data_IF_505114704498
#
_entry.id   IF_505114704498
#
_cell.length_a   1.000
_cell.length_b   1.000
_cell.length_c   1.000
_cell.angle_alpha   90.00
_cell.angle_beta   90.00
_cell.angle_gamma   90.00
#
_symmetry.space_group_name_H-M   'P 1'
#
loop_
_entity.id
_entity.type
_entity.pdbx_description
1 polymer ?
#
# COMPACT_ATOMS: atom_id res chain seq x y z
N UNK A 1 55.90 58.44 0.23
CA UNK A 1 55.27 59.41 -0.59
C UNK A 1 55.22 58.39 -2.08
N UNK A 2 54.32 57.24 -2.08
CA UNK A 2 53.11 57.45 -2.26
C UNK A 2 53.28 57.75 -4.09
N UNK A 3 52.68 56.69 -4.54
CA UNK A 3 51.32 56.35 -5.84
C UNK A 3 51.24 54.59 -5.56
N UNK A 4 50.06 54.46 -5.42
CA UNK A 4 49.35 53.09 -5.81
C UNK A 4 49.23 53.06 -7.50
N UNK A 5 49.18 51.92 -8.17
CA UNK A 5 48.67 51.55 -9.22
C UNK A 5 47.84 50.18 -9.28
N UNK A 6 46.52 49.87 -8.84
CA UNK A 6 45.76 49.30 -8.94
C UNK A 6 44.67 48.99 -10.10
N UNK A 7 45.26 47.68 -10.76
CA UNK A 7 44.48 47.05 -11.93
C UNK A 7 43.52 46.21 -11.27
N UNK A 8 42.05 46.82 -11.32
CA UNK A 8 40.90 46.51 -11.08
C UNK A 8 40.43 46.02 -12.49
N UNK A 9 40.31 44.25 -12.66
CA UNK A 9 39.69 43.55 -13.73
C UNK A 9 38.38 43.08 -13.55
N UNK A 10 37.15 44.03 -14.13
CA UNK A 10 35.99 43.92 -14.09
C UNK A 10 35.36 42.37 -14.61
N UNK A 11 35.57 41.63 -13.94
CA UNK A 11 34.46 40.03 -15.12
C UNK A 11 33.14 40.37 -14.51
N UNK A 12 32.40 40.89 -15.87
CA UNK A 12 31.15 40.43 -15.79
C UNK A 12 30.77 38.92 -15.48
N UNK A 13 30.17 38.61 -14.50
CA UNK A 13 29.39 37.09 -14.25
C UNK A 13 28.08 37.21 -14.90
N UNK A 14 27.42 37.02 -15.94
CA UNK A 14 26.13 37.07 -16.43
C UNK A 14 25.52 35.89 -15.61
N UNK A 15 25.28 35.75 -14.35
CA UNK A 15 23.99 35.11 -14.02
C UNK A 15 23.02 34.66 -14.76
N UNK A 16 22.82 33.54 -15.85
CA UNK A 16 21.75 33.54 -16.80
C UNK A 16 20.80 32.76 -15.93
N UNK A 17 20.02 33.07 -14.95
CA UNK A 17 19.05 32.32 -14.25
C UNK A 17 18.22 31.65 -15.08
N UNK A 18 18.19 30.53 -15.30
CA UNK A 18 17.45 29.37 -16.09
C UNK A 18 16.18 29.38 -15.20
N UNK A 19 14.99 30.75 -15.41
CA UNK A 19 13.58 30.30 -15.02
C UNK A 19 13.26 28.88 -15.58
N UNK A 20 13.15 27.97 -14.22
CA UNK A 20 12.59 26.28 -14.32
C UNK A 20 10.69 27.01 -14.60
N UNK A 21 10.43 27.33 -16.10
CA UNK A 21 8.92 27.27 -16.80
C UNK A 21 8.83 25.90 -16.05
N UNK A 22 7.73 25.52 -14.75
CA UNK A 22 7.14 24.82 -14.75
C UNK A 22 5.77 24.93 -16.05
N UNK A 23 6.00 24.03 -16.62
CA UNK A 23 4.44 23.59 -17.58
C UNK A 23 3.73 23.07 -16.94
N UNK A 24 2.62 23.86 -16.27
CA UNK A 24 1.98 23.17 -15.54
C UNK A 24 0.87 22.65 -16.39
N UNK A 25 1.14 21.54 -16.95
CA UNK A 25 0.24 20.75 -17.99
C UNK A 25 -0.80 20.16 -17.48
N UNK A 26 -2.03 20.78 -17.72
CA UNK A 26 -3.34 20.78 -17.10
C UNK A 26 -3.69 19.54 -18.14
N UNK A 27 -4.19 18.80 -16.70
CA UNK A 27 -4.56 17.74 -16.69
C UNK A 27 -6.27 17.62 -17.44
N UNK A 28 -6.84 17.76 -18.87
CA UNK A 28 -7.97 17.03 -18.93
C UNK A 28 -8.44 15.88 -18.52
N UNK A 29 -10.22 15.74 -18.27
CA UNK A 29 -10.96 15.32 -17.35
C UNK A 29 -11.13 13.58 -18.29
N UNK A 30 -9.94 12.93 -18.79
CA UNK A 30 -10.16 12.14 -19.40
C UNK A 30 -8.76 11.02 -19.11
N UNK A 31 -8.93 9.70 -18.87
CA UNK A 31 -7.74 8.84 -19.01
C UNK A 31 -6.32 8.58 -19.96
N UNK A 32 -7.00 9.25 -21.34
CA UNK A 32 -5.37 9.63 -21.95
C UNK A 32 -4.78 10.92 -21.84
N UNK A 33 -5.15 11.60 -21.18
CA UNK A 33 -4.58 12.44 -20.59
C UNK A 33 -3.78 12.65 -19.37
N UNK A 34 -5.03 11.86 -18.69
CA UNK A 34 -4.36 11.57 -16.50
C UNK A 34 -3.14 10.69 -16.51
N UNK A 35 -3.24 9.83 -17.86
CA UNK A 35 -2.21 8.88 -17.37
C UNK A 35 -1.15 8.81 -18.18
N UNK A 36 -1.06 9.94 -18.63
CA UNK A 36 0.84 10.75 -18.92
C UNK A 36 1.40 11.52 -17.46
N UNK A 37 0.66 11.51 -16.56
CA UNK A 37 0.88 11.89 -15.46
C UNK A 37 2.30 11.03 -14.76
N UNK A 38 3.11 11.59 -14.87
CA UNK A 38 4.81 10.76 -14.22
C UNK A 38 3.86 10.67 -12.59
N UNK A 39 4.47 9.37 -12.19
CA UNK A 39 4.19 8.48 -11.45
C UNK A 39 4.96 9.47 -9.94
N UNK A 40 4.20 10.13 -8.53
CA UNK A 40 5.03 10.69 -7.63
C UNK A 40 6.27 9.83 -7.31
N UNK A 41 7.56 9.95 -7.65
CA UNK A 41 9.32 9.27 -6.88
C UNK A 41 8.52 8.80 -5.50
N UNK A 42 8.30 9.63 -4.81
CA UNK A 42 7.84 8.74 -3.38
C UNK A 42 6.97 7.57 -3.26
N UNK A 43 5.69 7.17 -4.03
CA UNK A 43 5.17 5.95 -4.07
C UNK A 43 6.11 4.74 -4.35
N UNK A 44 6.86 4.78 -5.69
CA UNK A 44 7.51 3.84 -6.09
C UNK A 44 8.79 3.48 -4.95
N UNK A 45 8.99 4.45 -4.41
CA UNK A 45 10.51 4.67 -3.72
C UNK A 45 9.68 3.36 -2.27
N UNK A 46 8.50 3.55 -2.44
CA UNK A 46 8.06 3.42 -0.89
C UNK A 46 8.01 1.87 -0.74
N UNK A 47 7.62 1.14 -1.61
CA UNK A 47 7.28 -0.96 -1.56
C UNK A 47 6.82 -1.22 -0.67
N UNK A 48 6.11 -0.59 0.86
CA UNK A 48 5.65 -1.12 1.49
C UNK A 48 4.50 0.04 2.38
N UNK A 49 3.26 -0.72 2.24
CA UNK A 49 2.20 -0.05 3.31
C UNK A 49 1.32 -0.86 3.96
N UNK A 50 0.08 -0.51 4.34
CA UNK A 50 -0.62 -0.82 5.28
C UNK A 50 -1.92 -0.64 4.83
N UNK A 51 -3.03 -1.20 4.83
CA UNK A 51 -4.46 -1.46 4.51
C UNK A 51 -5.37 -1.48 5.72
N UNK A 52 -6.34 -1.40 6.36
CA UNK A 52 -6.84 -1.07 7.22
C UNK A 52 -8.80 -0.95 7.05
N UNK A 53 -8.85 -2.13 7.10
CA UNK A 53 -10.49 -2.63 7.16
C UNK A 53 -10.66 -2.10 8.62
N UNK A 54 -11.55 -1.42 8.13
CA UNK A 54 -12.41 -1.10 10.12
C UNK A 54 -13.97 -0.32 9.59
N UNK A 55 -14.79 -0.71 10.06
CA UNK A 55 -16.07 -0.31 9.75
C UNK A 55 -17.66 -1.03 10.79
N UNK A 56 -18.57 -0.65 10.77
CA UNK A 56 -19.75 -1.42 11.17
C UNK A 56 -19.33 -2.84 11.19
N UNK A 57 -19.26 -3.80 10.20
CA UNK A 57 -18.58 -4.85 9.74
C UNK A 57 -18.05 -5.62 10.67
N UNK A 58 -17.39 -4.68 11.26
CA UNK A 58 -15.81 -5.07 12.85
C UNK A 58 -16.89 -5.53 13.87
N UNK A 59 -18.41 -5.19 14.29
CA UNK A 59 -18.87 -5.12 15.28
C UNK A 59 -19.60 -6.64 15.35
N UNK A 60 -20.48 -7.45 14.49
CA UNK A 60 -20.52 -8.92 14.30
C UNK A 60 -19.08 -9.78 13.84
N UNK A 61 -18.07 -8.99 13.84
CA UNK A 61 -17.00 -9.81 13.68
C UNK A 61 -16.80 -11.10 13.19
N UNK A 62 -17.29 -11.42 11.72
CA UNK A 62 -17.92 -12.77 11.37
C UNK A 62 -17.66 -12.88 10.28
N UNK A 63 -16.99 -13.99 9.65
CA UNK A 63 -16.76 -14.35 7.96
C UNK A 63 -16.02 -13.07 7.71
N UNK A 64 -16.77 -11.67 7.03
CA UNK A 64 -15.85 -10.95 6.83
C UNK A 64 -16.80 -9.42 6.20
N UNK A 65 -15.78 -8.69 6.11
CA UNK A 65 -16.46 -7.53 5.68
C UNK A 65 -17.47 -6.65 4.64
N UNK A 66 -18.54 -8.44 4.26
CA UNK A 66 -18.95 -8.62 3.21
C UNK A 66 -20.35 -8.75 3.88
N UNK A 67 -20.30 -9.16 5.66
CA UNK A 67 -21.25 -9.41 6.07
C UNK A 67 -23.04 -9.13 5.47
N UNK A 68 -22.81 -7.68 5.81
CA UNK A 68 -24.68 -7.23 5.80
C UNK A 68 -25.08 -7.61 4.38
N UNK A 69 -24.45 -7.97 3.19
CA UNK A 69 -24.70 -8.37 1.73
C UNK A 69 -24.90 -10.88 1.74
N UNK A 70 -23.73 -10.96 2.32
CA UNK A 70 -24.14 -12.69 2.43
C UNK A 70 -25.31 -12.51 3.64
N UNK A 71 -25.63 -11.60 4.61
CA UNK A 71 -27.08 -11.83 5.31
C UNK A 71 -28.19 -11.00 4.50
N UNK A 72 -28.30 -10.94 3.85
CA UNK A 72 -29.07 -9.84 2.96
C UNK A 72 -29.53 -10.77 1.91
N UNK A 73 -28.27 -11.98 1.30
CA UNK A 73 -28.69 -12.53 0.06
C UNK A 73 -29.03 -13.86 0.72
N UNK A 74 -29.71 -13.64 2.20
CA UNK A 74 -30.34 -15.25 2.96
C UNK A 74 -29.27 -16.19 2.72
N UNK A 75 -27.71 -16.08 3.29
CA UNK A 75 -27.02 -17.13 3.01
C UNK A 75 -26.75 -17.70 4.68
N UNK A 76 -27.42 -19.09 4.40
CA UNK A 76 -27.52 -19.94 6.00
C UNK A 76 -26.80 -19.71 7.23
N UNK A 77 -25.51 -19.67 6.56
CA UNK A 77 -24.71 -19.73 7.92
C UNK A 77 -24.84 -18.11 8.92
N UNK A 78 -25.10 -17.11 8.21
CA UNK A 78 -25.17 -15.53 8.02
C UNK A 78 -26.71 -15.61 9.31
N UNK A 79 -27.53 -16.11 8.48
CA UNK A 79 -28.88 -15.83 9.11
C UNK A 79 -28.83 -17.14 10.05
N UNK A 80 -28.61 -18.02 10.43
CA UNK A 80 -28.30 -18.77 11.42
C UNK A 80 -27.20 -18.16 12.80
N UNK A 81 -26.04 -17.42 12.28
CA UNK A 81 -25.20 -16.50 13.23
C UNK A 81 -26.44 -15.40 13.86
N UNK A 82 -27.03 -14.64 13.07
CA UNK A 82 -28.17 -13.49 13.17
C UNK A 82 -29.02 -14.32 14.75
N UNK A 83 -30.01 -15.24 13.99
CA UNK A 83 -30.84 -16.10 14.79
C UNK A 83 -30.37 -16.40 16.18
N UNK A 84 -29.34 -16.59 16.38
CA UNK A 84 -28.83 -17.64 17.46
C UNK A 84 -27.97 -16.82 18.20
N UNK A 85 -28.00 -15.08 17.92
CA UNK A 85 -26.82 -14.04 18.69
C UNK A 85 -27.57 -12.80 18.88
N UNK A 86 -28.48 -12.04 18.08
CA UNK A 86 -28.82 -11.64 17.95
C UNK A 86 -30.72 -11.33 18.36
N UNK A 87 -31.55 -10.45 18.60
CA UNK A 87 -33.04 -10.56 18.64
C UNK A 87 -33.66 -10.46 17.18
N UNK A 88 -34.76 -10.96 17.56
CA UNK A 88 -35.76 -11.01 15.73
C UNK A 88 -35.86 -9.45 15.68
N UNK A 89 -35.99 -9.01 14.51
CA UNK A 89 -36.38 -7.50 13.68
C UNK A 89 -35.21 -6.67 13.99
N UNK A 90 -33.45 -7.41 14.11
CA UNK A 90 -32.56 -6.91 14.54
C UNK A 90 -32.06 -6.64 12.67
N UNK A 91 -31.70 -5.37 12.71
CA UNK A 91 -31.39 -4.77 11.30
C UNK A 91 -29.83 -4.64 11.29
N UNK A 92 -28.90 -4.26 10.05
CA UNK A 92 -27.97 -4.14 10.44
C UNK A 92 -27.30 -2.90 10.61
N UNK A 93 -28.40 -1.77 10.42
CA UNK A 93 -27.73 -0.54 10.82
C UNK A 93 -28.17 -0.38 12.46
N UNK A 94 -28.34 -1.79 13.32
CA UNK A 94 -28.45 -1.44 14.76
C UNK A 94 -26.98 -1.81 15.12
N UNK A 95 -26.40 -2.11 14.50
CA UNK A 95 -24.92 -2.40 14.81
C UNK A 95 -24.24 -1.36 15.07
N UNK A 96 -24.23 -0.12 14.41
CA UNK A 96 -23.74 0.96 14.17
C UNK A 96 -23.70 1.65 15.44
N UNK A 97 -24.73 1.47 16.53
CA UNK A 97 -24.35 1.55 18.03
C UNK A 97 -23.32 0.79 18.59
N UNK A 98 -23.41 0.18 18.46
CA UNK A 98 -22.24 -0.89 19.16
C UNK A 98 -20.49 -0.79 18.26
N UNK A 99 -20.69 -0.36 17.51
CA UNK A 99 -19.40 -0.16 16.54
C UNK A 99 -18.51 1.19 18.16
N UNK A 100 -18.18 0.90 19.11
CA UNK A 100 -17.60 1.99 19.99
C UNK A 100 -16.11 2.58 19.53
N UNK A 101 -15.50 1.83 19.13
CA UNK A 101 -14.03 2.47 19.37
C UNK A 101 -13.06 3.03 20.38
N UNK A 102 -13.89 2.96 21.55
CA UNK A 102 -13.67 2.94 22.82
C UNK A 102 -12.19 2.76 23.28
N UNK A 103 -11.49 1.83 22.67
CA UNK A 103 -10.10 1.71 22.48
C UNK A 103 -8.91 2.27 21.62
N UNK A 104 -9.61 2.95 20.66
CA UNK A 104 -9.32 3.50 19.47
C UNK A 104 -8.31 4.95 19.96
N UNK A 105 -6.58 4.57 19.82
CA UNK A 105 -5.78 5.56 20.00
C UNK A 105 -4.83 5.69 19.16
N UNK A 106 -5.31 6.59 18.38
CA UNK A 106 -5.10 7.04 16.79
C UNK A 106 -3.06 7.46 16.76
N UNK A 107 -2.60 7.75 17.96
CA UNK A 107 -1.38 7.51 18.48
C UNK A 107 -0.74 6.12 18.72
N UNK A 108 -1.40 5.39 19.13
CA UNK A 108 -0.57 3.57 19.74
C UNK A 108 -1.06 3.29 17.87
N UNK A 109 -1.74 3.01 16.80
CA UNK A 109 -1.86 2.75 15.85
C UNK A 109 -0.85 3.47 14.63
N UNK A 110 -0.54 5.08 14.52
CA UNK A 110 0.39 5.99 14.05
C UNK A 110 1.91 4.84 14.72
N UNK A 111 2.50 4.49 16.25
CA UNK A 111 3.62 3.87 16.49
C UNK A 111 3.25 2.24 15.66
N UNK A 112 2.40 1.89 15.76
CA UNK A 112 2.48 0.37 15.31
C UNK A 112 2.85 -0.18 13.83
N UNK A 113 2.28 1.30 13.30
CA UNK A 113 2.66 1.35 11.71
C UNK A 113 3.72 1.42 11.21
N UNK A 114 4.28 2.63 11.97
CA UNK A 114 5.82 3.57 11.89
C UNK A 114 6.70 2.49 12.15
N UNK A 115 6.88 1.53 13.11
CA UNK A 115 7.41 0.29 13.53
C UNK A 115 7.38 -0.96 12.57
N UNK A 116 6.52 -1.22 12.19
CA UNK A 116 6.12 -2.44 10.55
C UNK A 116 7.22 -1.66 9.82
N UNK A 117 7.61 -0.59 9.48
CA UNK A 117 8.42 -0.10 8.49
C UNK A 117 7.47 -0.02 7.07
N UNK A 118 6.63 0.45 7.17
CA UNK A 118 5.57 0.81 5.80
C UNK A 118 5.94 2.23 5.85
N UNK A 119 5.87 3.03 4.56
CA UNK A 119 5.83 4.40 4.13
C UNK A 119 4.67 5.23 4.26
N UNK A 120 3.75 3.92 4.31
CA UNK A 120 2.05 4.77 3.92
C UNK A 120 0.84 3.95 4.32
N UNK A 121 -0.21 4.75 4.76
CA UNK A 121 -1.38 3.92 5.21
C UNK A 121 -2.58 4.50 4.48
N UNK A 122 -3.77 3.03 4.03
CA UNK A 122 -5.08 3.35 3.40
C UNK A 122 -6.03 2.76 4.38
N UNK A 123 -6.54 4.04 5.13
CA UNK A 123 -7.51 3.83 5.56
C UNK A 123 -9.09 3.30 4.73
N UNK A 124 -10.00 2.50 5.31
CA UNK A 124 -11.45 2.75 4.73
C UNK A 124 -12.33 3.81 5.02
N UNK A 125 -12.14 4.65 4.40
CA UNK A 125 -12.85 5.57 4.69
C UNK A 125 -14.42 5.51 5.04
N UNK A 126 -15.10 4.70 3.96
CA UNK A 126 -16.37 4.13 4.21
C UNK A 126 -16.03 2.75 2.86
N UNK A 127 -16.50 1.69 3.44
CA UNK A 127 -16.93 0.42 2.46
C UNK A 127 -18.24 0.26 1.45
N UNK A 128 -18.56 -0.86 1.56
CA UNK A 128 -19.65 -1.30 0.46
C UNK A 128 -21.42 -1.08 1.52
N UNK A 129 -21.38 -1.05 2.88
CA UNK A 129 -21.88 -0.48 3.56
C UNK A 129 -22.44 0.93 3.63
N UNK A 130 -22.03 1.53 2.87
CA UNK A 130 -22.29 2.84 2.71
C UNK A 130 -22.11 3.83 4.62
N UNK A 131 -21.46 3.40 5.35
CA UNK A 131 -21.11 4.06 6.53
C UNK A 131 -19.49 4.51 6.50
N UNK A 132 -19.74 6.19 6.66
CA UNK A 132 -18.58 6.65 6.68
C UNK A 132 -18.03 6.69 8.47
N UNK A 133 -16.69 6.58 7.99
CA UNK A 133 -15.53 6.77 9.14
C UNK A 133 -15.36 8.26 9.83
N UNK A 134 -16.39 9.40 9.19
CA UNK A 134 -16.27 10.85 9.31
C UNK A 134 -17.14 11.41 9.35
N UNK A 135 -17.27 12.80 9.91
CA UNK A 135 -18.73 13.40 10.23
C UNK A 135 -19.23 13.79 8.25
N UNK A 136 -19.34 12.81 7.30
CA UNK A 136 -19.26 13.56 6.38
C UNK A 136 -20.96 14.10 5.77
N UNK A 137 -21.10 15.25 5.29
CA UNK A 137 -22.85 15.96 4.84
C UNK A 137 -23.18 15.33 4.36
N UNK A 138 -22.92 14.19 3.33
CA UNK A 138 -23.77 13.46 2.28
C UNK A 138 -24.02 12.55 2.98
N UNK A 139 -24.06 11.51 4.58
CA UNK A 139 -23.98 10.72 4.98
C UNK A 139 -24.67 10.74 6.63
N UNK A 140 -25.68 11.97 6.54
CA UNK A 140 -26.56 12.24 7.56
C UNK A 140 -27.02 10.82 8.23
N UNK A 141 -26.85 11.22 9.50
CA UNK A 141 -26.94 9.89 10.60
C UNK A 141 -26.61 7.72 10.63
N UNK A 142 -25.72 7.79 9.21
CA UNK A 142 -25.09 6.55 9.01
C UNK A 142 -23.48 7.09 8.93
N UNK A 143 -23.25 7.22 9.51
CA UNK A 143 -21.58 7.66 9.98
C UNK A 143 -21.06 7.93 11.55
N UNK A 144 -20.00 8.05 11.24
CA UNK A 144 -18.43 7.94 12.94
C UNK A 144 -19.14 9.05 14.05
N UNK A 145 -19.64 9.86 13.28
CA UNK A 145 -20.29 10.91 14.01
C UNK A 145 -21.39 11.41 15.16
N UNK A 146 -22.39 10.73 13.79
CA UNK A 146 -23.86 10.99 14.69
C UNK A 146 -23.87 9.49 14.96
N UNK A 147 -23.66 8.40 15.00
CA UNK A 147 -23.87 7.16 15.64
C UNK A 147 -22.63 6.30 15.77
N UNK A 148 -22.66 5.59 16.88
CA UNK A 148 -21.26 4.66 16.92
C UNK A 148 -20.40 5.69 18.08
N UNK A 149 -19.35 5.50 17.61
CA UNK A 149 -18.49 6.79 18.45
C UNK A 149 -18.16 8.26 18.77
N UNK A 150 -19.51 8.45 17.88
CA UNK A 150 -19.17 10.28 18.13
C UNK A 150 -17.95 11.02 18.25
N UNK A 151 -17.15 10.18 16.76
CA UNK A 151 -15.63 10.48 16.60
C UNK A 151 -15.25 10.62 15.41
N UNK A 152 -14.33 12.00 14.57
CA UNK A 152 -14.33 11.98 13.37
C UNK A 152 -12.38 10.85 13.75
N UNK A 153 -13.26 9.65 13.47
CA UNK A 153 -12.24 9.10 13.03
C UNK A 153 -10.73 8.77 12.06
N UNK A 154 -11.18 9.01 11.04
CA UNK A 154 -10.56 9.56 9.54
C UNK A 154 -9.76 10.75 9.91
N UNK A 155 -10.33 11.61 10.30
CA UNK A 155 -9.11 13.24 10.89
C UNK A 155 -8.28 13.05 12.10
N UNK A 156 -8.54 12.14 12.85
CA UNK A 156 -7.89 12.07 13.96
C UNK A 156 -6.54 10.94 13.56
N UNK A 157 -6.91 9.87 13.23
CA UNK A 157 -6.04 9.09 12.48
C UNK A 157 -5.11 9.90 11.44
N UNK A 158 -5.55 10.86 10.66
CA UNK A 158 -4.66 11.77 9.49
C UNK A 158 -3.50 12.58 10.08
N UNK A 159 -4.72 13.36 11.60
CA UNK A 159 -3.57 14.15 12.28
C UNK A 159 -2.50 13.03 12.71
N UNK A 160 -2.72 12.35 13.31
CA UNK A 160 -1.75 10.91 14.47
C UNK A 160 -0.84 11.18 13.37
N UNK A 161 -1.12 10.42 11.98
CA UNK A 161 -0.06 9.83 11.02
C UNK A 161 1.25 11.01 10.58
N UNK A 162 0.45 12.09 10.29
CA UNK A 162 1.14 13.69 9.94
C UNK A 162 1.76 14.24 10.77
N UNK A 163 1.51 14.24 12.08
CA UNK A 163 1.72 15.08 12.70
C UNK A 163 3.17 13.86 13.74
N UNK A 164 3.56 12.72 13.77
CA UNK A 164 4.27 11.54 14.72
C UNK A 164 5.39 10.57 13.78
N UNK A 165 4.56 10.75 12.63
CA UNK A 165 5.31 9.72 11.50
C UNK A 165 6.10 10.15 10.55
N UNK A 166 6.31 9.71 9.53
CA UNK A 166 6.65 9.88 8.24
C UNK A 166 6.23 8.79 7.03
N UNK A 167 4.75 8.43 7.82
CA UNK A 167 4.43 7.71 6.89
C UNK A 167 3.00 8.86 5.82
N UNK A 168 2.99 8.32 4.87
CA UNK A 168 2.23 9.00 3.65
C UNK A 168 0.91 8.57 4.30
N UNK A 169 -0.36 9.76 4.42
CA UNK A 169 -1.76 9.21 4.80
C UNK A 169 -2.65 8.80 3.71
N UNK A 170 -3.23 7.91 3.23
CA UNK A 170 -3.79 7.34 2.14
C UNK A 170 -5.61 7.31 2.68
N UNK A 171 -6.66 7.36 1.90
CA UNK A 171 -7.59 6.72 2.19
C UNK A 171 -8.01 5.48 1.13
N UNK A 172 -9.10 4.50 1.46
CA UNK A 172 -9.83 4.07 1.11
C UNK A 172 -11.46 4.59 1.01
N UNK A 173 -12.01 4.37 -0.71
CA UNK A 173 -13.37 4.89 -0.77
C UNK A 173 -14.28 4.03 -1.39
N UNK A 174 -14.92 3.55 -1.42
CA UNK A 174 -16.06 2.48 -1.57
C UNK A 174 -16.76 3.85 -2.99
N UNK A 175 -16.66 3.30 -3.71
CA UNK A 175 -17.45 4.38 -5.01
C UNK A 175 -19.22 4.13 -4.80
N UNK A 176 -19.46 2.84 -4.70
CA UNK A 176 -21.01 2.53 -4.69
C UNK A 176 -21.49 1.79 -2.76
N UNK A 177 -22.85 2.16 -2.55
CA UNK A 177 -23.05 1.27 -1.63
C UNK A 177 -24.52 0.19 -1.51
N UNK A 178 -24.23 -0.88 -1.43
CA UNK A 178 -24.98 -1.77 -1.70
C UNK A 178 -26.98 -1.90 -1.67
N UNK A 179 -27.03 -0.98 -1.00
CA UNK A 179 -28.74 -0.43 -0.40
C UNK A 179 -28.92 0.36 0.20
N UNK A 180 -27.96 1.69 -0.80
CA UNK A 180 -28.34 3.02 -0.86
C UNK A 180 -29.45 3.20 -1.98
N UNK A 181 -30.64 3.73 -1.37
CA UNK A 181 -31.97 4.13 -2.52
C UNK A 181 -31.66 4.93 -3.60
N UNK A 182 -30.51 5.77 -3.48
CA UNK A 182 -30.02 6.50 -4.67
C UNK A 182 -29.36 5.83 -6.03
N UNK A 183 -28.31 5.28 -5.03
CA UNK A 183 -27.94 4.05 -6.00
C UNK A 183 -28.54 3.04 -6.49
N UNK A 184 -29.62 2.68 -5.51
CA UNK A 184 -30.57 1.37 -6.54
C UNK A 184 -31.06 1.92 -7.62
N UNK A 185 -31.54 3.27 -7.26
CA UNK A 185 -32.78 3.76 -8.60
C UNK A 185 -31.70 4.20 -9.58
N UNK A 186 -30.32 4.24 -10.08
CA UNK A 186 -29.52 4.89 -10.63
C UNK A 186 -29.04 3.43 -11.32
N UNK A 187 -29.08 2.26 -10.63
CA UNK A 187 -28.98 1.00 -11.39
C UNK A 187 -29.98 0.62 -11.50
N UNK A 188 -31.49 0.52 -11.00
CA UNK A 188 -32.36 -0.20 -12.17
C UNK A 188 -32.69 0.65 -13.12
N UNK A 189 -32.48 1.90 -13.32
CA UNK A 189 -32.27 2.85 -14.79
C UNK A 189 -31.03 2.55 -15.26
N UNK A 190 -30.11 1.65 -15.04
CA UNK A 190 -29.06 0.74 -16.03
C UNK A 190 -27.82 2.27 -16.05
N UNK A 191 -28.30 2.62 -14.87
CA UNK A 191 -26.97 4.02 -15.10
C UNK A 191 -27.16 5.05 -16.23
N UNK A 192 -28.22 5.26 -16.25
CA UNK A 192 -28.63 6.59 -16.99
C UNK A 192 -28.59 7.71 -16.65
N UNK A 193 -28.86 7.94 -15.33
CA UNK A 193 -29.14 8.96 -14.56
C UNK A 193 -27.95 8.81 -13.71
N UNK A 194 -27.50 9.58 -12.97
CA UNK A 194 -25.59 10.04 -11.79
C UNK A 194 -25.95 10.63 -10.97
N UNK A 195 -27.90 10.35 -10.10
CA UNK A 195 -28.09 11.05 -9.08
C UNK A 195 -26.91 10.59 -7.66
N UNK A 196 -26.80 9.11 -7.49
CA UNK A 196 -25.89 8.87 -6.31
C UNK A 196 -24.58 9.27 -6.66
N UNK A 197 -23.66 9.41 -7.64
CA UNK A 197 -22.88 9.83 -7.89
C UNK A 197 -22.67 11.47 -7.80
N UNK A 198 -23.33 12.28 -8.24
CA UNK A 198 -23.81 13.92 -8.22
C UNK A 198 -24.16 14.21 -6.50
N UNK A 199 -24.40 13.60 -5.35
CA UNK A 199 -25.23 13.63 -4.11
C UNK A 199 -24.42 12.91 -3.18
N UNK A 200 -23.73 12.11 -3.87
CA UNK A 200 -23.02 11.07 -2.55
C UNK A 200 -21.70 11.17 -3.22
N UNK A 201 -21.13 10.15 -3.11
CA UNK A 201 -20.08 9.98 -4.07
C UNK A 201 -18.88 10.66 -4.34
N UNK A 202 -19.08 11.99 -5.33
CA UNK A 202 -18.27 13.16 -5.78
C UNK A 202 -18.12 13.95 -4.61
N UNK A 203 -19.22 14.35 -3.94
CA UNK A 203 -18.65 15.18 -2.70
C UNK A 203 -18.28 14.26 -1.60
N UNK A 204 -18.17 13.86 -1.30
CA UNK A 204 -17.56 12.59 -0.28
C UNK A 204 -15.85 12.64 -0.87
N UNK A 205 -15.51 11.76 -1.77
CA UNK A 205 -14.17 12.05 -2.45
C UNK A 205 -13.41 13.69 -2.36
N UNK A 206 -14.54 14.40 -2.54
CA UNK A 206 -13.90 16.35 -2.89
C UNK A 206 -13.87 16.39 -1.24
N UNK A 207 -14.13 16.19 -0.27
CA UNK A 207 -14.11 16.36 0.87
C UNK A 207 -13.56 16.10 1.46
N UNK A 208 -13.42 14.33 1.18
CA UNK A 208 -11.84 13.31 1.98
C UNK A 208 -10.52 14.45 1.77
N UNK A 209 -10.51 15.35 0.38
CA UNK A 209 -9.06 15.48 -0.27
C UNK A 209 -9.30 16.70 0.44
N UNK A 210 -10.32 17.75 0.94
CA UNK A 210 -10.39 19.30 1.26
C UNK A 210 -9.55 18.69 2.34
N UNK A 211 -10.54 17.89 3.11
CA UNK A 211 -10.61 17.97 4.86
C UNK A 211 -8.88 17.28 5.55
N UNK A 212 -8.53 16.12 4.79
CA UNK A 212 -7.67 15.33 5.47
C UNK A 212 -6.14 15.14 4.22
N UNK A 213 -6.16 16.03 3.35
CA UNK A 213 -5.47 15.66 2.12
C UNK A 213 -4.63 14.56 2.20
N UNK A 214 -5.55 13.53 1.86
CA UNK A 214 -4.28 12.21 1.65
C UNK A 214 -3.50 12.42 0.36
N UNK A 215 -2.93 11.37 0.30
CA UNK A 215 -1.80 11.15 -0.50
C UNK A 215 -1.91 9.85 -1.45
N UNK A 216 -3.12 9.32 -1.01
CA UNK A 216 -3.51 8.26 -2.05
C UNK A 216 -5.18 7.96 -2.13
N UNK A 217 -5.42 7.73 -2.96
CA UNK A 217 -7.58 8.03 -3.28
C UNK A 217 -6.94 6.21 -3.65
N UNK A 218 -7.49 5.81 -2.26
CA UNK A 218 -7.80 3.86 -3.43
C UNK A 218 -9.17 4.11 -3.29
N UNK A 219 -9.70 3.93 -5.02
CA UNK A 219 -11.37 3.70 -4.93
C UNK A 219 -11.61 2.12 -4.82
N UNK A 220 -12.54 1.71 -4.94
CA UNK A 220 -13.58 0.30 -5.29
C UNK A 220 -14.69 0.09 -5.60
N UNK A 221 -15.15 -0.68 -5.76
CA UNK A 221 -16.46 -1.61 -6.05
C UNK A 221 -17.10 -0.62 -7.36
N UNK A 222 -16.52 -0.28 -8.02
CA UNK A 222 -16.66 0.35 -9.56
C UNK A 222 -17.48 -0.72 -10.58
N UNK A 223 -17.25 -1.74 -10.26
CA UNK A 223 -17.43 -2.73 -11.40
C UNK A 223 -18.48 -2.78 -12.13
N UNK A 224 -19.81 -2.78 -11.33
CA UNK A 224 -20.86 -2.32 -11.47
C UNK A 224 -21.67 -1.56 -12.89
N UNK A 225 -20.60 -0.40 -12.57
CA UNK A 225 -21.10 0.86 -13.74
C UNK A 225 -19.49 1.38 -14.63
N UNK A 226 -19.89 1.97 -15.62
CA UNK A 226 -18.91 2.67 -15.86
C UNK A 226 -17.98 3.76 -15.71
N UNK A 227 -16.90 3.82 -15.93
CA UNK A 227 -16.07 5.19 -16.16
C UNK A 227 -16.89 6.34 -15.96
N UNK A 228 -17.46 6.89 -16.92
CA UNK A 228 -18.24 7.71 -17.22
C UNK A 228 -19.60 7.95 -16.30
N UNK A 229 -19.95 6.38 -16.11
CA UNK A 229 -21.41 7.01 -14.55
C UNK A 229 -20.56 7.41 -13.49
N UNK A 230 -19.60 6.74 -13.33
CA UNK A 230 -18.52 7.50 -11.73
C UNK A 230 -18.01 8.64 -11.83
N UNK A 231 -17.73 9.18 -12.88
CA UNK A 231 -17.25 10.41 -13.28
C UNK A 231 -15.69 10.41 -12.62
N UNK A 232 -14.85 9.39 -12.59
CA UNK A 232 -13.92 8.96 -11.86
C UNK A 232 -12.64 9.97 -12.61
N UNK A 233 -12.93 10.25 -14.15
CA UNK A 233 -11.42 11.37 -14.48
C UNK A 233 -11.76 12.33 -14.25
N UNK A 234 -13.40 13.02 -14.10
CA UNK A 234 -13.07 14.67 -13.91
C UNK A 234 -12.87 14.86 -12.01
N UNK A 235 -13.06 13.81 -11.37
CA UNK A 235 -12.66 13.84 -10.03
C UNK A 235 -10.54 13.64 -10.09
N UNK A 236 -10.24 12.85 -11.03
CA UNK A 236 -8.93 12.71 -10.76
C UNK A 236 -8.12 14.22 -11.49
N UNK A 237 -8.54 14.40 -12.77
CA UNK A 237 -8.51 15.67 -13.46
C UNK A 237 -8.58 16.68 -12.30
N UNK A 238 -8.94 16.70 -11.28
CA UNK A 238 -9.07 18.15 -10.40
C UNK A 238 -8.22 18.03 -9.51
N UNK A 239 -8.13 16.60 -8.58
CA UNK A 239 -7.25 16.07 -7.77
C UNK A 239 -5.68 16.44 -8.31
N UNK A 240 -5.26 16.42 -9.66
CA UNK A 240 -3.91 16.50 -9.93
C UNK A 240 -3.83 18.11 -10.47
N UNK A 241 -4.92 18.75 -10.93
CA UNK A 241 -4.76 19.88 -11.47
C UNK A 241 -4.74 21.31 -10.15
N UNK A 242 -5.54 20.83 -8.69
CA UNK A 242 -6.22 22.29 -7.99
C UNK A 242 -6.26 21.60 -6.58
N UNK A 243 -6.06 20.19 -6.45
CA UNK A 243 -6.31 19.59 -4.93
C UNK A 243 -5.11 20.67 -4.10
N UNK A 244 -5.23 20.52 -2.90
CA UNK A 244 -4.12 20.88 -2.10
C UNK A 244 -2.90 19.50 -2.34
N UNK A 245 -3.17 18.30 -2.72
CA UNK A 245 -2.40 17.11 -2.39
C UNK A 245 -1.69 16.73 -4.08
N UNK A 246 -1.85 17.62 -4.86
CA UNK A 246 -1.92 17.60 -6.42
C UNK A 246 -0.45 17.02 -7.03
N UNK A 247 0.36 17.42 -6.50
CA UNK A 247 2.12 17.42 -6.49
C UNK A 247 2.26 15.64 -5.90
N UNK A 248 1.66 15.04 -5.09
CA UNK A 248 1.87 13.78 -4.34
C UNK A 248 0.81 12.44 -4.38
N UNK A 249 -0.78 13.10 -4.80
CA UNK A 249 -1.53 12.48 -4.65
C UNK A 249 -1.10 10.99 -5.78
N UNK A 250 -1.56 9.79 -5.80
CA UNK A 250 -1.48 8.80 -6.59
C UNK A 250 -3.18 8.12 -6.09
N UNK A 251 -3.86 7.81 -7.17
CA UNK A 251 -4.69 6.55 -7.50
C UNK A 251 -4.72 5.65 -7.82
N UNK A 252 -5.37 4.37 -7.29
CA UNK A 252 -5.53 2.94 -8.46
C UNK A 252 -6.10 3.29 -9.83
N UNK A 253 -6.15 2.03 -9.91
CA UNK A 253 -6.92 1.59 -11.20
C UNK A 253 -7.99 1.03 -11.56
N UNK A 254 -9.39 1.54 -10.19
CA UNK A 254 -10.44 0.82 -9.65
C UNK A 254 -11.66 1.77 -9.88
N UNK A 255 -11.43 2.66 -11.20
CA UNK A 255 -12.44 3.88 -11.71
C UNK A 255 -13.46 3.79 -12.42
N UNK A 256 -13.84 2.11 -13.02
CA UNK A 256 -15.27 1.86 -13.51
C UNK A 256 -14.99 0.55 -14.01
N UNK A 257 -16.73 -0.06 -14.21
CA UNK A 257 -15.80 -1.24 -14.86
C UNK A 257 -15.23 -1.63 -16.49
N UNK A 258 -13.89 -2.44 -16.38
CA UNK A 258 -13.11 -2.76 -17.48
C UNK A 258 -12.19 -1.99 -17.18
N UNK A 259 -11.78 -0.95 -16.05
CA UNK A 259 -10.47 -0.03 -16.12
C UNK A 259 -9.78 -0.37 -14.89
N UNK A 260 -9.67 -1.84 -15.14
CA UNK A 260 -8.49 -2.30 -13.95
C UNK A 260 -7.30 -2.32 -14.79
N UNK A 261 -6.18 -2.01 -14.64
CA UNK A 261 -4.87 -2.28 -15.81
C UNK A 261 -5.11 -1.14 -16.50
N UNK A 262 -5.92 -0.20 -17.10
CA UNK A 262 -5.71 0.59 -17.35
C UNK A 262 -5.91 2.04 -17.39
N UNK A 263 -6.06 2.50 -15.95
CA UNK A 263 -6.21 3.66 -15.57
C UNK A 263 -5.85 3.86 -14.16
N UNK A 264 -5.33 5.43 -13.70
CA UNK A 264 -4.90 5.52 -12.64
C UNK A 264 -2.97 5.55 -12.58
N UNK A 265 -2.63 5.57 -11.58
CA UNK A 265 -1.37 5.78 -11.79
C UNK A 265 0.06 4.82 -10.97
N UNK A 266 -1.23 3.38 -10.62
CA UNK A 266 -0.73 2.14 -10.19
C UNK A 266 -1.74 1.53 -10.36
N UNK A 267 -1.92 0.09 -10.59
CA UNK A 267 -2.15 -0.87 -10.89
C UNK A 267 -2.60 -2.04 -10.10
N UNK A 268 -3.92 -2.43 -9.86
CA UNK A 268 -4.29 -3.23 -8.52
C UNK A 268 -4.90 -5.13 -9.62
N UNK A 269 -5.51 -4.98 -10.60
CA UNK A 269 -6.24 -5.39 -10.78
C UNK A 269 -7.01 -6.03 -10.23
N UNK A 270 -6.87 -7.29 -9.40
CA UNK A 270 -7.77 -8.14 -8.42
C UNK A 270 -6.94 -7.57 -6.50
N UNK A 271 -7.62 -8.54 -5.98
CA UNK A 271 -7.33 -8.63 -4.61
C UNK A 271 -6.17 -9.58 -4.95
N UNK A 272 -4.79 -9.33 -3.88
CA UNK A 272 -4.14 -10.42 -4.18
C UNK A 272 -3.38 -10.42 -5.47
N UNK A 273 -3.15 -9.64 -6.42
CA UNK A 273 -2.55 -9.68 -7.88
C UNK A 273 -1.08 -9.43 -7.53
N UNK A 274 -0.40 -10.64 -7.82
CA UNK A 274 0.86 -10.97 -7.99
C UNK A 274 1.07 -11.30 -9.39
N UNK A 275 1.77 -10.79 -10.37
CA UNK A 275 2.03 -11.25 -11.59
C UNK A 275 3.06 -12.18 -12.09
N UNK A 276 4.25 -11.97 -10.57
CA UNK A 276 5.29 -13.26 -10.58
C UNK A 276 6.35 -13.05 -11.76
N UNK A 277 6.15 -12.02 -12.33
CA UNK A 277 7.03 -11.38 -13.23
C UNK A 277 7.27 -10.15 -13.15
N UNK A 278 7.99 -9.18 -13.93
CA UNK A 278 8.49 -7.89 -14.10
C UNK A 278 7.05 -7.30 -14.69
N UNK A 279 6.44 -6.45 -14.42
CA UNK A 279 5.18 -5.96 -14.88
C UNK A 279 5.82 -4.58 -15.39
N UNK A 280 5.48 -3.75 -16.37
CA UNK A 280 5.81 -2.74 -16.89
C UNK A 280 5.58 -1.30 -16.38
N UNK A 281 3.97 -1.38 -15.85
CA UNK A 281 3.54 -0.21 -15.01
C UNK A 281 3.54 -0.40 -13.70
N UNK A 282 3.51 0.78 -13.06
CA UNK A 282 3.82 0.26 -11.28
C UNK A 282 2.28 -0.24 -11.28
N UNK A 283 2.80 -0.73 -10.35
CA UNK A 283 1.36 -1.64 -9.70
C UNK A 283 1.34 -2.18 -7.93
N UNK A 284 0.64 -2.63 -7.37
CA UNK A 284 0.13 -2.55 -6.08
C UNK A 284 -0.25 -3.95 -5.75
N UNK A 285 0.03 -5.53 -5.05
CA UNK A 285 -0.43 -6.18 -4.49
C UNK A 285 -1.31 -5.59 -2.84
N UNK A 286 -2.32 -5.39 -3.24
CA UNK A 286 -3.28 -5.69 -2.05
C UNK A 286 -3.29 -6.91 -1.37
N UNK A 287 -2.49 -7.54 -0.40
CA UNK A 287 -2.78 -8.79 0.38
C UNK A 287 -3.21 -8.58 1.69
N UNK A 288 -3.73 -9.80 2.18
CA UNK A 288 -4.23 -9.29 3.90
C UNK A 288 -3.04 -10.76 4.39
N UNK A 289 -3.04 -9.70 6.55
CA UNK A 289 -2.32 -10.85 7.28
C UNK A 289 -3.26 -12.40 7.64
N UNK A 290 -4.68 -11.86 7.87
CA UNK A 290 -5.80 -12.94 7.56
C UNK A 290 -5.75 -13.49 6.33
N UNK A 291 -5.78 -14.90 5.72
CA UNK A 291 -5.56 -15.29 5.51
C UNK A 291 -6.76 -15.27 4.28
N UNK A 292 -8.32 -15.23 5.23
CA UNK A 292 -9.85 -15.40 4.76
C UNK A 292 -10.70 -14.07 4.30
N UNK A 293 -9.84 -12.72 4.87
CA UNK A 293 -10.97 -11.89 5.20
C UNK A 293 -9.58 -10.19 5.10
N UNK A 294 -10.51 -8.88 4.95
CA UNK A 294 -10.26 -7.75 5.13
C UNK A 294 -10.59 -7.45 6.26
N UNK A 295 -11.89 -7.73 6.83
CA UNK A 295 -12.65 -7.31 8.27
C UNK A 295 -12.24 -7.90 9.33
N UNK A 296 -12.14 -7.82 10.51
CA UNK A 296 -11.71 -8.47 11.20
C UNK A 296 -12.77 -9.97 11.89
N UNK A 297 -12.18 -11.25 11.98
CA UNK A 297 -13.13 -12.44 12.64
C UNK A 297 -12.70 -12.72 13.67
N UNK A 298 -13.83 -12.39 14.88
CA UNK A 298 -13.15 -13.09 16.38
C UNK A 298 -13.21 -14.49 16.19
N UNK A 299 -13.62 -14.85 15.41
CA UNK A 299 -13.29 -16.87 15.26
C UNK A 299 -12.02 -17.39 14.32
N UNK A 300 -11.49 -16.46 13.94
CA UNK A 300 -10.22 -16.47 13.33
C UNK A 300 -8.78 -17.53 14.58
N UNK A 301 -8.22 -18.50 13.84
CA UNK A 301 -7.46 -19.21 14.39
C UNK A 301 -5.91 -18.94 13.79
N UNK A 302 -4.82 -18.76 14.73
CA UNK A 302 -3.61 -19.01 14.42
C UNK A 302 -3.14 -19.23 12.99
N UNK A 303 -3.70 -20.16 12.51
CA UNK A 303 -3.86 -21.06 10.91
C UNK A 303 -3.85 -20.35 10.00
N UNK A 304 -5.18 -19.36 10.32
CA UNK A 304 -6.00 -18.51 9.56
C UNK A 304 -4.93 -17.03 8.93
N UNK A 305 -3.89 -16.80 10.61
CA UNK A 305 -2.73 -15.21 9.75
C UNK A 305 -1.65 -16.68 8.90
N UNK A 306 -1.23 -15.68 8.43
CA UNK A 306 0.02 -15.33 7.38
C UNK A 306 1.22 -15.33 8.42
N UNK A 307 2.00 -16.32 8.53
CA UNK A 307 3.66 -16.27 8.81
C UNK A 307 4.18 -14.86 8.78
N UNK A 308 4.75 -14.54 9.48
CA UNK A 308 6.19 -13.60 8.89
C UNK A 308 6.78 -13.98 7.51
N UNK A 309 7.28 -15.21 7.60
CA UNK A 309 7.99 -15.60 6.20
C UNK A 309 6.96 -15.78 5.03
N UNK A 310 5.59 -16.11 5.16
CA UNK A 310 5.02 -15.65 4.12
C UNK A 310 4.75 -14.34 3.86
N UNK A 311 4.83 -13.32 4.58
CA UNK A 311 4.66 -12.14 4.97
C UNK A 311 5.88 -11.38 3.76
N UNK A 312 6.82 -11.62 4.21
CA UNK A 312 8.66 -11.30 3.82
C UNK A 312 8.73 -11.83 2.02
N UNK A 313 8.16 -13.54 1.84
CA UNK A 313 8.14 -14.19 0.63
C UNK A 313 7.27 -13.15 -0.52
N UNK A 314 5.95 -12.64 0.54
CA UNK A 314 5.19 -11.86 -0.74
C UNK A 314 5.76 -10.74 -0.89
N UNK A 315 6.58 -10.01 0.38
CA UNK A 315 7.14 -8.92 -0.31
C UNK A 315 8.27 -8.87 -1.12
N UNK A 316 8.91 -9.89 -0.64
CA UNK A 316 10.34 -10.11 -1.90
C UNK A 316 9.37 -10.21 -3.20
N UNK A 317 8.61 -10.82 -3.18
CA UNK A 317 8.27 -11.38 -4.61
C UNK A 317 7.70 -10.11 -5.34
N UNK A 318 6.90 -9.15 -4.56
CA UNK A 318 6.33 -8.04 -5.04
C UNK A 318 7.16 -6.67 -5.49
N UNK A 319 8.26 -6.17 -4.57
CA UNK A 319 9.12 -5.66 -4.94
C UNK A 319 9.95 -5.98 -6.43
N UNK A 320 10.46 -7.13 -6.14
CA UNK A 320 10.92 -7.44 -7.14
C UNK A 320 10.57 -7.69 -8.87
N UNK A 321 9.44 -7.98 -8.61
CA UNK A 321 8.40 -7.86 -9.65
C UNK A 321 7.76 -6.28 -10.09
N UNK A 322 8.38 -5.15 -9.60
CA UNK A 322 8.34 -3.42 -9.74
C UNK A 322 7.40 -3.50 -8.82
N UNK A 323 6.59 -4.24 -8.37
CA UNK A 323 5.25 -4.17 -7.67
C UNK A 323 5.55 -2.92 -6.02
N UNK A 324 4.59 -2.47 -5.14
CA UNK A 324 3.99 -2.20 -3.85
C UNK A 324 3.43 -3.56 -3.19
N UNK A 325 3.48 -3.02 -1.98
CA UNK A 325 2.87 -4.45 -0.91
C UNK A 325 1.99 -3.53 -0.15
N UNK A 326 0.71 -3.23 -0.01
CA UNK A 326 -0.14 -2.57 0.57
C UNK A 326 -1.03 -4.01 1.09
N UNK A 327 -0.72 -4.12 2.74
CA UNK A 327 -0.57 -5.33 3.74
C UNK A 327 -1.96 -4.67 4.76
N UNK A 328 -3.14 -5.73 4.69
CA UNK A 328 -4.16 -5.08 5.24
C UNK A 328 -3.98 -5.85 6.88
N UNK A 329 -4.82 -5.19 7.38
CA UNK A 329 -5.26 -5.59 8.99
C UNK A 329 -6.82 -4.94 9.41
N UNK A 330 -7.68 -5.87 9.69
CA UNK A 330 -8.94 -5.57 10.31
C UNK A 330 -8.84 -5.62 11.78
N UNK A 331 -8.79 -4.19 12.43
CA UNK A 331 -9.18 -3.84 13.58
C UNK A 331 -10.66 -4.44 14.19
N UNK A 332 -10.95 -4.02 15.36
CA UNK A 332 -11.60 -5.11 16.01
C UNK A 332 -12.83 -3.73 16.55
N UNK A 333 -13.97 -4.05 16.88
CA UNK A 333 -14.82 -2.88 16.60
C UNK A 333 -15.24 -1.62 17.74
N UNK A 334 -14.17 -1.98 18.84
CA UNK A 334 -13.54 -1.61 19.80
C UNK A 334 -12.07 -0.66 19.58
N UNK A 335 -11.37 -0.64 18.70
CA UNK A 335 -10.41 0.13 17.93
C UNK A 335 -9.15 -0.45 18.32
N UNK A 336 -8.97 -1.88 18.83
CA UNK A 336 -8.28 -2.61 19.04
C UNK A 336 -7.15 -3.28 17.36
N UNK A 337 -6.14 -2.82 17.35
CA UNK A 337 -5.14 -3.60 16.25
C UNK A 337 -4.88 -5.22 17.35
N UNK A 338 -5.15 -6.49 17.19
CA UNK A 338 -5.40 -7.72 17.80
C UNK A 338 -3.92 -7.95 17.84
N UNK A 339 -3.25 -8.81 18.79
CA UNK A 339 -1.90 -8.69 19.24
C UNK A 339 -1.04 -9.50 17.84
N UNK A 340 -1.57 -10.15 17.38
CA UNK A 340 -1.26 -10.95 16.26
C UNK A 340 -1.04 -10.12 15.21
N UNK A 341 -1.70 -9.32 14.59
CA UNK A 341 -1.61 -8.40 13.49
C UNK A 341 -0.31 -7.57 13.84
N UNK A 342 -0.40 -6.83 15.55
CA UNK A 342 0.80 -5.87 16.11
C UNK A 342 2.47 -6.74 15.62
N UNK A 343 2.02 -8.13 15.98
CA UNK A 343 3.35 -8.94 16.09
C UNK A 343 3.74 -9.51 14.63
N UNK A 344 3.08 -9.47 13.33
CA UNK A 344 3.27 -9.73 12.06
C UNK A 344 4.09 -8.27 11.91
N UNK A 345 3.20 -7.06 11.87
CA UNK A 345 3.63 -5.83 11.97
C UNK A 345 4.66 -5.79 12.56
N UNK A 346 5.07 -5.70 13.28
CA UNK A 346 6.33 -5.44 14.74
C UNK A 346 7.71 -6.23 13.84
N UNK A 347 7.67 -7.43 13.21
CA UNK A 347 8.43 -8.43 12.96
C UNK A 347 8.98 -7.98 11.23
N UNK A 348 7.93 -7.56 10.65
CA UNK A 348 8.29 -6.99 9.27
C UNK A 348 9.24 -5.72 9.22
N UNK A 349 9.21 -5.05 9.95
CA UNK A 349 9.35 -3.65 10.48
C UNK A 349 11.04 -4.14 10.97
N UNK A 350 11.24 -5.06 12.25
CA UNK A 350 12.11 -5.40 12.46
C UNK A 350 13.46 -6.30 11.80
N UNK A 351 12.46 -6.58 10.43
CA UNK A 351 13.54 -7.05 9.22
C UNK A 351 13.86 -6.08 8.65
N UNK A 352 12.78 -5.27 7.76
CA UNK A 352 13.24 -4.12 7.48
C UNK A 352 14.17 -2.99 7.62
N UNK A 353 14.06 -3.09 8.84
CA UNK A 353 15.58 -2.29 9.92
C UNK A 353 16.85 -2.60 9.44
N UNK A 354 16.76 -3.97 9.24
CA UNK A 354 17.89 -3.95 8.73
C UNK A 354 18.18 -4.35 7.23
N UNK A 355 17.74 -4.64 6.58
CA UNK A 355 17.22 -5.45 5.14
C UNK A 355 16.77 -4.07 4.07
N UNK A 356 16.18 -2.76 5.03
CA UNK A 356 15.83 -2.43 4.35
C UNK A 356 15.79 -1.66 2.95
N UNK A 357 17.57 -1.58 2.69
CA UNK A 357 18.39 -0.97 1.32
C UNK A 357 17.70 -1.75 0.56
N UNK A 358 17.56 -3.01 0.35
CA UNK A 358 17.23 -3.65 -0.37
C UNK A 358 15.99 -3.85 -0.98
N UNK A 359 14.93 -3.20 -0.22
CA UNK A 359 13.76 -2.78 -0.24
C UNK A 359 13.22 -1.12 -0.81
N UNK A 360 13.95 -0.17 0.01
CA UNK A 360 13.08 0.79 -0.12
C UNK A 360 14.33 1.33 -0.97
N UNK A 361 13.39 2.22 -2.58
CA UNK A 361 13.58 3.28 -3.46
C UNK A 361 15.20 1.96 -4.31
N UNK A 362 14.69 0.97 -3.87
CA UNK A 362 15.25 -0.52 -4.86
C UNK A 362 14.13 -0.77 -5.98
N UNK A 363 15.03 -0.76 -7.20
CA UNK A 363 14.57 -1.23 -8.67
C UNK A 363 14.28 -2.53 -9.19
N UNK A 364 13.51 -3.25 -9.86
CA UNK A 364 13.50 -4.45 -10.10
C UNK A 364 15.10 -4.81 -11.31
N UNK A 365 15.66 -5.74 -10.70
CA UNK A 365 16.66 -6.25 -11.97
C UNK A 365 16.65 -6.91 -12.87
N UNK A 366 17.62 -6.65 -13.71
CA UNK A 366 17.53 -8.24 -14.78
C UNK A 366 16.61 -9.78 -14.85
N UNK A 367 17.08 -9.94 -13.81
CA UNK A 367 16.28 -11.21 -13.49
C UNK A 367 15.79 -11.11 -11.86
N UNK A 368 14.10 -11.31 -11.62
CA UNK A 368 13.26 -10.90 -10.55
C UNK A 368 14.29 -12.44 -9.57
N UNK A 369 13.98 -13.43 -10.12
CA UNK A 369 14.58 -15.04 -9.58
C UNK A 369 15.67 -16.00 -9.79
N UNK A 370 16.46 -16.27 -8.98
CA UNK A 370 17.32 -17.34 -9.19
C UNK A 370 16.41 -18.54 -9.91
N UNK A 371 17.61 -18.70 -11.01
CA UNK A 371 17.25 -20.21 -11.35
C UNK A 371 18.12 -21.69 -11.23
N UNK A 372 18.58 -21.18 -10.05
CA UNK A 372 19.24 -22.80 -9.41
C UNK A 372 19.05 -22.83 -8.11
N UNK A 373 18.36 -21.81 -7.31
CA UNK A 373 17.94 -22.15 -5.95
C UNK A 373 16.85 -21.27 -5.60
N UNK A 374 16.10 -22.42 -5.65
CA UNK A 374 14.58 -21.26 -5.27
C UNK A 374 14.35 -20.12 -4.20
N UNK A 375 13.33 -19.71 -4.00
CA UNK A 375 12.79 -18.80 -3.01
C UNK A 375 14.00 -17.57 -2.82
N UNK A 376 14.81 -17.17 -4.22
CA UNK A 376 15.68 -16.27 -3.90
C UNK A 376 15.33 -15.43 -4.84
N UNK A 377 14.95 -13.71 -4.50
CA UNK A 377 14.82 -13.10 -5.31
C UNK A 377 15.48 -11.75 -5.61
N UNK A 378 15.63 -10.75 -6.44
CA UNK A 378 16.70 -10.13 -6.58
C UNK A 378 16.02 -8.61 -6.35
N UNK A 379 16.46 -7.11 -6.23
CA UNK A 379 16.61 -6.34 -6.47
C UNK A 379 17.91 -5.38 -6.54
N UNK A 380 17.77 -4.50 -7.45
CA UNK A 380 19.24 -3.57 -7.47
C UNK A 380 19.07 -1.71 -7.15
N UNK A 381 19.95 -1.50 -6.58
CA UNK A 381 20.11 -0.21 -5.92
C UNK A 381 19.33 0.80 -7.02
N UNK A 382 18.83 1.72 -7.12
CA UNK A 382 17.83 2.89 -7.73
C UNK A 382 18.89 3.42 -8.61
N UNK A 383 17.94 3.92 -9.30
CA UNK A 383 18.89 3.90 -11.44
C UNK A 383 19.75 5.60 -11.03
N UNK A 384 19.90 5.84 -9.76
CA UNK A 384 20.99 7.33 -9.82
C UNK A 384 22.03 6.37 -9.29
N UNK A 385 22.22 5.33 -8.87
CA UNK A 385 23.93 5.01 -8.41
C UNK A 385 25.05 4.40 -9.87
N UNK A 386 26.15 4.59 -9.61
CA UNK A 386 27.03 4.81 -10.45
C UNK A 386 27.36 3.49 -10.59
N UNK A 387 27.26 2.85 -9.76
CA UNK A 387 27.90 1.29 -9.53
C UNK A 387 26.59 0.54 -9.08
N UNK A 388 25.61 0.02 -9.51
CA UNK A 388 24.42 -0.47 -9.31
C UNK A 388 24.65 -1.95 -7.97
N UNK A 389 23.88 -1.78 -7.38
CA UNK A 389 24.62 -2.97 -6.50
C UNK A 389 23.28 -3.74 -6.51
N UNK A 390 23.45 -4.64 -6.72
CA UNK A 390 22.37 -5.96 -6.97
C UNK A 390 22.41 -6.91 -5.24
N UNK A 391 21.05 -7.05 -4.85
CA UNK A 391 20.45 -7.43 -3.41
C UNK A 391 19.96 -9.17 -3.86
N UNK A 392 20.26 -9.78 -3.32
CA UNK A 392 19.50 -11.44 -3.29
C UNK A 392 18.70 -11.38 -1.89
N UNK A 393 17.57 -11.51 -2.12
CA UNK A 393 16.55 -11.51 -0.81
C UNK A 393 16.61 -12.87 -0.61
N UNK A 394 17.09 -13.70 -0.03
CA UNK A 394 17.37 -15.38 0.29
C UNK A 394 16.50 -15.93 1.62
N UNK A 395 15.33 -16.25 1.06
CA UNK A 395 14.06 -16.79 2.05
C UNK A 395 14.52 -17.74 2.87
N UNK A 396 15.06 -19.07 2.46
CA UNK A 396 15.52 -20.25 3.24
C UNK A 396 17.10 -19.91 3.59
N UNK A 397 17.39 -20.22 4.86
CA UNK A 397 18.74 -20.80 5.13
C UNK A 397 19.29 -21.56 4.25
N UNK A 398 20.52 -21.66 3.72
CA UNK A 398 20.98 -22.99 3.46
C UNK A 398 21.32 -24.04 4.50
N UNK A 399 21.02 -25.47 3.70
CA UNK A 399 20.81 -26.48 4.69
C UNK A 399 22.07 -27.16 4.95
N UNK A 400 23.16 -26.60 4.27
CA UNK A 400 24.48 -26.69 3.96
C UNK A 400 25.01 -26.05 4.36
N UNK A 401 26.28 -25.84 4.44
CA UNK A 401 27.43 -24.30 4.27
C UNK A 401 27.53 -23.68 3.24
N UNK A 402 27.00 -23.85 1.68
CA UNK A 402 27.29 -23.19 0.85
C UNK A 402 25.50 -22.74 0.28
N UNK A 403 25.52 -21.50 -0.60
CA UNK A 403 24.18 -21.42 -1.42
C UNK A 403 24.71 -21.11 -2.84
N UNK A 404 24.41 -21.57 -3.70
CA UNK A 404 24.39 -21.54 -5.16
C UNK A 404 23.48 -20.47 -6.02
N UNK A 405 24.23 -19.52 -6.23
CA UNK A 405 23.29 -18.74 -7.44
C UNK A 405 23.50 -18.64 -8.84
N UNK A 406 22.86 -18.41 -9.88
CA UNK A 406 22.85 -18.71 -11.28
C UNK A 406 23.39 -17.48 -11.88
N UNK A 407 22.13 -16.42 -11.39
CA UNK A 407 21.79 -15.51 -12.24
C UNK A 407 22.87 -14.11 -12.25
N UNK A 408 23.85 -14.31 -10.67
CA UNK A 408 24.76 -13.16 -11.04
C UNK A 408 25.69 -13.59 -11.76
N UNK A 409 26.40 -12.60 -12.19
CA UNK A 409 28.11 -12.80 -13.00
C UNK A 409 28.28 -11.86 -11.99
N UNK A 410 29.89 -12.61 -11.50
CA UNK A 410 30.54 -11.72 -10.57
C UNK A 410 31.92 -11.61 -11.29
N UNK A 411 32.73 -10.30 -11.13
CA UNK A 411 34.68 -10.48 -11.29
C UNK A 411 35.08 -10.90 -10.26
N UNK A 412 35.61 -12.19 -10.14
CA UNK A 412 36.77 -12.47 -9.45
C UNK A 412 37.70 -11.56 -8.71
N UNK A 413 37.90 -10.80 -8.93
CA UNK A 413 38.93 -9.80 -8.84
C UNK A 413 38.58 -7.68 -8.25
N UNK A 414 37.26 -8.10 -8.36
CA UNK A 414 36.25 -6.38 -8.63
C UNK A 414 35.05 -6.92 -7.48
N UNK A 415 34.09 -7.81 -7.59
CA UNK A 415 32.99 -7.86 -7.03
C UNK A 415 33.35 -8.32 -5.27
N UNK A 416 32.35 -8.04 -5.23
CA UNK A 416 32.06 -8.39 -3.46
C UNK A 416 30.71 -8.85 -3.33
N UNK A 417 30.68 -9.65 -1.98
CA UNK A 417 29.25 -10.66 -1.40
C UNK A 417 29.43 -10.23 -0.08
N UNK A 418 28.67 -9.32 0.35
CA UNK A 418 28.76 -8.85 1.58
C UNK A 418 26.91 -9.19 2.49
N UNK A 419 26.57 -9.54 3.43
CA UNK A 419 25.29 -9.50 4.06
C UNK A 419 24.55 -8.59 4.97
N UNK A 420 23.07 -8.72 4.91
CA UNK A 420 22.77 -7.24 5.71
C UNK A 420 22.82 -7.83 7.18
N UNK A 421 23.39 -7.47 8.05
CA UNK A 421 23.16 -7.79 9.44
C UNK A 421 24.09 -9.02 9.85
N UNK A 422 25.33 -9.02 8.79
CA UNK A 422 26.58 -9.65 9.45
C UNK A 422 27.73 -8.70 8.68
N UNK A 423 29.03 -8.62 10.05
CA UNK A 423 29.90 -7.61 9.50
C UNK A 423 30.69 -7.91 9.01
N UNK A 424 31.26 -9.26 8.62
CA UNK A 424 32.22 -9.59 7.53
C UNK A 424 32.00 -10.08 6.06
N UNK A 425 32.57 -10.18 4.98
CA UNK A 425 32.43 -10.02 3.87
C UNK A 425 32.30 -11.54 3.31
N UNK A 426 31.50 -12.49 2.78
CA UNK A 426 31.44 -13.53 2.70
C UNK A 426 32.10 -14.14 1.63
N UNK A 427 32.64 -15.29 2.13
CA UNK A 427 33.70 -16.05 1.16
C UNK A 427 32.56 -16.98 -0.38
N UNK A 428 33.19 -16.73 -1.24
CA UNK A 428 32.59 -17.23 -2.39
C UNK A 428 33.41 -17.93 -3.57
N UNK A 429 33.06 -18.47 -4.12
CA UNK A 429 34.16 -19.33 -5.30
C UNK A 429 33.35 -19.49 -6.61
N UNK A 430 33.52 -20.00 -7.89
CA UNK A 430 32.92 -20.61 -8.93
C UNK A 430 33.43 -22.06 -8.69
N UNK A 431 31.69 -22.49 -9.03
CA UNK A 431 31.96 -23.82 -9.53
C UNK A 431 31.95 -24.36 -11.02
N UNK A 432 31.77 -25.25 -11.44
CA UNK A 432 32.30 -25.88 -12.77
C UNK A 432 30.83 -25.49 -13.58
N UNK A 433 30.77 -24.22 -14.48
CA UNK A 433 29.84 -23.63 -14.79
C UNK A 433 29.28 -22.67 -14.36
N UNK A 434 30.15 -21.39 -14.22
CA UNK A 434 30.01 -20.35 -13.66
C UNK A 434 29.04 -19.59 -12.80
N UNK A 435 28.00 -21.02 -11.65
CA UNK A 435 28.08 -20.80 -10.65
C UNK A 435 28.68 -20.29 -9.39
N UNK A 436 28.24 -19.35 -9.26
CA UNK A 436 28.66 -18.65 -7.72
C UNK A 436 28.45 -19.64 -6.79
N UNK A 437 29.01 -20.10 -6.07
CA UNK A 437 29.14 -20.70 -4.42
C UNK A 437 29.18 -19.60 -3.33
N UNK A 438 28.69 -19.47 -1.99
CA UNK A 438 28.80 -18.57 -1.27
C UNK A 438 28.92 -19.54 -0.09
N UNK A 439 29.76 -19.26 0.69
CA UNK A 439 29.80 -20.01 2.03
C UNK A 439 28.99 -19.19 3.13
N UNK A 440 27.89 -19.62 3.49
CA UNK A 440 27.24 -18.42 4.85
C UNK A 440 28.06 -19.29 5.87
N UNK A 441 28.05 -17.81 6.70
CA UNK A 441 28.48 -17.94 8.10
C UNK A 441 27.57 -18.35 9.35
N UNK A 442 27.79 -18.89 10.45
CA UNK A 442 27.09 -19.20 11.24
C UNK A 442 26.06 -18.37 11.67
N UNK A 443 24.37 -18.65 11.42
CA UNK A 443 23.38 -18.08 11.76
C UNK A 443 23.41 -17.92 13.06
N UNK A 444 23.90 -17.45 13.85
CA UNK A 444 24.20 -16.70 15.38
C UNK A 444 24.45 -15.76 15.38
N UNK A 445 25.87 -15.54 14.09
CA UNK A 445 26.22 -14.27 14.19
C UNK A 445 25.34 -13.68 13.22
N UNK A 446 24.28 -13.89 12.75
CA UNK A 446 23.56 -13.17 11.70
C UNK A 446 22.28 -12.27 12.21
N UNK A 447 22.08 -11.18 12.47
CA UNK A 447 21.30 -10.15 13.07
C UNK A 447 19.38 -10.53 12.61
N UNK A 448 19.67 -10.52 11.21
CA UNK A 448 18.73 -10.87 10.43
C UNK A 448 17.90 -11.76 10.83
N UNK A 449 16.65 -11.99 10.84
CA UNK A 449 15.53 -13.25 10.85
C UNK A 449 14.60 -13.28 9.88
N UNK A 450 14.25 -14.74 9.94
CA UNK A 450 13.38 -15.08 8.48
C UNK A 450 13.29 -15.17 7.19
N UNK A 451 14.98 -14.01 6.86
CA UNK A 451 15.10 -14.37 5.25
C UNK A 451 16.25 -13.15 6.05
N UNK A 452 16.88 -13.34 4.48
CA UNK A 452 18.55 -12.92 4.81
C UNK A 452 18.58 -12.03 3.53
N UNK A 453 19.77 -11.01 3.48
CA UNK A 453 19.80 -10.10 1.97
C UNK A 453 21.27 -10.11 2.18
N UNK A 454 21.88 -10.75 0.53
CA UNK A 454 23.26 -10.72 0.37
C UNK A 454 23.34 -9.35 -0.19
N UNK A 455 24.26 -9.10 -0.63
CA UNK A 455 24.65 -7.13 -1.26
C UNK A 455 25.69 -7.71 -1.64
N UNK A 456 25.60 -7.33 -3.24
CA UNK A 456 26.66 -8.01 -4.42
C UNK A 456 26.97 -6.74 -5.05
N UNK A 457 28.63 -6.21 -4.95
CA UNK A 457 28.90 -5.13 -6.23
C UNK A 457 29.64 -5.80 -7.27
N UNK A 458 29.51 -4.83 -8.41
CA UNK A 458 30.06 -4.85 -9.54
C UNK A 458 29.78 -6.36 -10.20
N UNK A 459 28.44 -6.13 -10.25
CA UNK A 459 27.27 -7.35 -11.33
C UNK A 459 26.98 -7.02 -12.52
N UNK A 460 27.41 -8.12 -13.41
CA UNK A 460 27.41 -8.14 -14.76
C UNK A 460 25.97 -8.67 -15.10
N UNK A 461 25.64 -7.85 -16.04
CA UNK A 461 24.27 -8.54 -17.02
C UNK A 461 24.16 -9.25 -18.60
#
# INVERSE_FOLDING_TARGET
>A
MMMLKTCTLFLLIILTIRELRCDTTKYEPNWESLNKRPLPQWYDEAKFGIFIHWGVYSVPSFSSEWFWNFWKSNDSSFVNFMNKNYPPDFTYQDFARDFTAEFFDPEEWAEIFQNSGAKYIVLTTKHHEGYTLWPSKTSFSWNAMDVGPNRDLVGELADAIKNKTNLKFGVYHSLFEWYNPIYLQDKSNSYTTRNFVLQKTAPELYELVEKYNPEIIWSDGSIEASDDYWRGAEFVAWLYNDSPVKETAVVNDRWGKGMNGKCGDFYTYSDRFNPGVLFEHKWENCDTIDKNSFGYRRNAKLSDFRTTFELLTILAETVSCGGNLLLNIGPTKDGIIIPIFQERLRDMGAWLKINGEAIYSSTPWSYQNDTKTPQIWYTKSGNNEVEPVVYAIVLNWPQGENLELAAPQLLENQSTITMLGYSDPLQWSFTSGEIIQITFPNRALVSSNWAWVLKMTYVQN
#
